data_IF_443591253927
#
_entry.id   IF_443591253927
#
_cell.length_a   1.000
_cell.length_b   1.000
_cell.length_c   1.000
_cell.angle_alpha   90.00
_cell.angle_beta   90.00
_cell.angle_gamma   90.00
#
_symmetry.space_group_name_H-M   'P 1'
#
loop_
_entity.id
_entity.type
_entity.pdbx_description
1 polymer ?
#
# COMPACT_ATOMS: atom_id res chain seq x y z
N UNK A 1 51.21 -13.24 1.81
CA UNK A 1 50.63 -11.78 2.18
C UNK A 1 50.84 -10.49 1.96
N UNK A 2 51.92 -10.28 1.41
CA UNK A 2 52.59 -9.13 1.02
C UNK A 2 51.49 -8.89 -0.26
N UNK A 3 51.31 -9.37 -0.84
CA UNK A 3 50.29 -9.42 -1.76
C UNK A 3 48.93 -8.34 -1.80
N UNK A 4 48.29 -8.99 -0.53
CA UNK A 4 47.20 -8.38 -0.34
C UNK A 4 47.17 -7.20 -0.12
N UNK A 5 48.27 -6.52 0.80
CA UNK A 5 48.17 -5.42 0.72
C UNK A 5 48.23 -4.27 -0.31
N UNK A 6 49.42 -4.72 -0.82
CA UNK A 6 49.26 -3.78 -2.53
C UNK A 6 48.04 -4.12 -3.35
N UNK A 7 47.16 -4.92 -2.75
CA UNK A 7 46.21 -4.85 -3.54
C UNK A 7 44.77 -3.76 -2.77
N UNK A 8 45.30 -3.80 -1.37
CA UNK A 8 44.01 -2.77 -1.01
C UNK A 8 44.76 -1.18 -1.27
N UNK A 9 46.02 -0.88 -1.79
CA UNK A 9 46.68 0.26 -1.96
C UNK A 9 46.25 0.22 -3.05
N UNK A 10 46.27 -0.57 -4.03
CA UNK A 10 45.29 0.17 -4.78
C UNK A 10 44.04 0.78 -4.84
N UNK A 11 43.22 -0.34 -4.38
CA UNK A 11 41.82 0.25 -3.95
C UNK A 11 41.72 1.65 -3.65
N UNK A 12 42.50 1.56 -2.64
CA UNK A 12 42.86 3.10 -2.06
C UNK A 12 43.15 4.43 -3.32
N UNK A 13 43.23 3.73 -4.35
CA UNK A 13 43.99 4.73 -4.97
C UNK A 13 43.22 5.35 -5.72
N UNK A 14 42.52 4.00 -6.50
CA UNK A 14 41.02 4.26 -7.22
C UNK A 14 39.67 4.90 -6.41
N UNK A 15 40.00 5.31 -5.37
CA UNK A 15 39.29 5.56 -4.62
C UNK A 15 39.39 7.04 -4.67
N UNK A 16 40.53 7.75 -4.31
CA UNK A 16 41.11 8.56 -4.51
C UNK A 16 40.32 9.61 -5.69
N UNK A 17 40.00 9.01 -6.79
CA UNK A 17 39.76 9.49 -7.75
C UNK A 17 38.42 9.85 -8.05
N UNK A 18 37.59 8.78 -7.33
CA UNK A 18 36.19 9.28 -7.26
C UNK A 18 35.55 10.65 -7.12
N UNK A 19 36.76 11.21 -6.24
CA UNK A 19 36.03 12.28 -5.98
C UNK A 19 36.00 13.30 -6.54
N UNK A 20 37.17 13.20 -7.31
CA UNK A 20 37.19 14.15 -8.59
C UNK A 20 35.90 14.61 -9.01
N UNK A 21 35.53 13.67 -9.48
CA UNK A 21 34.07 13.63 -9.91
C UNK A 21 33.23 14.69 -9.07
N UNK A 22 33.32 14.70 -8.27
CA UNK A 22 32.85 15.34 -7.84
C UNK A 22 32.34 16.81 -8.80
N UNK A 23 32.88 16.97 -8.56
CA UNK A 23 32.57 18.35 -9.29
C UNK A 23 31.39 18.61 -9.58
N UNK A 24 31.16 18.39 -10.40
CA UNK A 24 30.66 18.38 -10.72
C UNK A 24 29.50 18.62 -10.30
N UNK A 25 28.98 18.92 -9.90
CA UNK A 25 28.44 19.56 -9.73
C UNK A 25 27.70 20.51 -10.03
N UNK A 26 28.17 20.84 -10.16
CA UNK A 26 27.61 21.91 -10.98
C UNK A 26 26.72 22.12 -11.07
N UNK A 27 25.82 21.95 -11.00
CA UNK A 27 24.81 22.62 -11.19
C UNK A 27 23.88 22.90 -10.92
N UNK A 28 23.96 23.20 -10.78
CA UNK A 28 23.38 23.86 -10.48
C UNK A 28 22.39 24.57 -10.85
N UNK A 29 22.17 24.92 -10.88
CA UNK A 29 21.46 25.51 -11.79
C UNK A 29 19.98 25.16 -11.95
N UNK A 30 19.87 25.02 -11.70
CA UNK A 30 18.68 25.12 -12.03
C UNK A 30 17.77 25.24 -11.33
N UNK A 31 17.12 25.63 -11.97
CA UNK A 31 16.50 26.15 -11.52
C UNK A 31 15.04 25.78 -11.59
N UNK A 32 14.33 25.78 -11.62
CA UNK A 32 13.23 25.01 -11.63
C UNK A 32 12.34 25.00 -11.61
N UNK A 33 12.22 25.35 -11.41
CA UNK A 33 11.14 25.50 -11.30
C UNK A 33 10.36 25.44 -11.39
N UNK A 34 9.51 25.07 -11.46
CA UNK A 34 8.43 25.44 -11.29
C UNK A 34 7.91 25.10 -10.87
N UNK A 35 7.86 24.38 -10.10
CA UNK A 35 7.16 23.91 -10.15
C UNK A 35 5.33 23.87 -10.04
N UNK A 36 5.05 23.80 -11.02
CA UNK A 36 3.89 23.73 -11.43
C UNK A 36 3.30 22.89 -10.55
N UNK A 37 2.39 23.24 -9.71
CA UNK A 37 1.48 22.77 -8.56
C UNK A 37 0.54 22.18 -9.67
N UNK A 38 0.42 20.83 -9.76
CA UNK A 38 -0.85 20.57 -10.40
C UNK A 38 -1.96 20.87 -10.43
N UNK A 39 -2.78 21.69 -11.21
CA UNK A 39 -4.01 21.98 -11.01
C UNK A 39 -4.66 21.23 -10.41
N UNK A 40 -5.86 22.12 -9.62
CA UNK A 40 -7.15 20.74 -9.24
C UNK A 40 -7.93 20.33 -10.29
N UNK A 41 -8.10 20.36 -11.61
CA UNK A 41 -8.37 19.93 -12.46
C UNK A 41 -7.36 18.80 -12.87
N UNK A 42 -6.56 18.50 -12.49
CA UNK A 42 -5.27 17.90 -13.13
C UNK A 42 -5.58 16.58 -12.18
N UNK A 43 -5.14 17.37 -11.25
CA UNK A 43 -5.53 16.22 -9.94
C UNK A 43 -6.43 15.35 -9.80
N UNK A 44 -7.84 15.57 -9.68
CA UNK A 44 -8.98 15.63 -10.47
C UNK A 44 -9.18 13.97 -11.16
N UNK A 45 -8.88 14.44 -12.64
CA UNK A 45 -8.23 13.65 -13.56
C UNK A 45 -7.38 12.65 -13.08
N UNK A 46 -6.23 12.26 -12.48
CA UNK A 46 -5.46 11.81 -12.00
C UNK A 46 -6.43 10.54 -11.29
N UNK A 47 -6.96 10.98 -10.39
CA UNK A 47 -7.65 10.56 -9.55
C UNK A 47 -8.97 9.32 -10.28
N UNK A 48 -9.63 10.30 -10.86
CA UNK A 48 -10.42 9.39 -11.89
C UNK A 48 -9.97 7.93 -12.47
N UNK A 49 -8.71 8.47 -13.09
CA UNK A 49 -8.01 7.93 -13.66
C UNK A 49 -8.04 6.17 -13.11
N UNK A 50 -7.11 6.53 -11.48
CA UNK A 50 -6.82 5.58 -10.43
C UNK A 50 -8.21 5.12 -10.22
N UNK A 51 -9.03 5.33 -9.95
CA UNK A 51 -10.27 4.60 -9.96
C UNK A 51 -10.74 3.52 -10.88
N UNK A 52 -10.62 4.44 -12.58
CA UNK A 52 -11.11 3.66 -13.20
C UNK A 52 -9.99 2.27 -13.12
N UNK A 53 -8.59 1.97 -13.21
CA UNK A 53 -7.75 1.14 -12.90
C UNK A 53 -8.31 0.10 -11.62
N UNK A 54 -8.56 0.45 -10.92
CA UNK A 54 -8.92 -0.15 -9.55
C UNK A 54 -10.07 -0.67 -9.90
N UNK A 55 -11.17 -0.36 -10.41
CA UNK A 55 -12.96 -0.79 -10.99
C UNK A 55 -12.54 -1.83 -11.72
N UNK A 56 -11.02 -1.62 -13.24
CA UNK A 56 -10.99 -2.98 -13.82
C UNK A 56 -10.25 -4.15 -13.08
N UNK A 57 -9.78 -3.57 -12.48
CA UNK A 57 -8.72 -4.62 -11.10
C UNK A 57 -9.97 -5.53 -10.66
N UNK A 58 -10.53 -4.67 -9.89
CA UNK A 58 -11.47 -5.35 -8.83
C UNK A 58 -12.39 -6.11 -9.69
N UNK A 59 -13.08 -5.67 -11.26
CA UNK A 59 -13.59 -6.61 -12.01
C UNK A 59 -12.78 -7.98 -12.34
N UNK A 60 -11.79 -7.88 -12.70
CA UNK A 60 -10.73 -9.03 -12.63
C UNK A 60 -11.21 -10.09 -11.80
N UNK A 61 -10.24 -9.34 -10.45
CA UNK A 61 -10.83 -10.01 -9.44
C UNK A 61 -12.08 -10.93 -8.99
N UNK A 62 -13.06 -10.56 -9.85
CA UNK A 62 -14.19 -11.06 -9.47
C UNK A 62 -15.29 -10.72 -8.53
N UNK A 63 -14.58 -9.26 -7.54
CA UNK A 63 -15.20 -8.60 -6.38
C UNK A 63 -16.66 -7.79 -7.03
N UNK A 64 -17.94 -8.18 -5.97
CA UNK A 64 -19.06 -7.80 -6.59
C UNK A 64 -19.18 -6.07 -6.28
N UNK A 65 -20.33 -5.60 -7.14
CA UNK A 65 -20.09 -4.43 -7.17
C UNK A 65 -21.16 -3.91 -5.83
N UNK A 66 -21.66 -4.82 -5.12
CA UNK A 66 -22.75 -4.98 -3.80
C UNK A 66 -21.35 -4.36 -2.54
N UNK A 67 -20.33 -4.83 -2.72
CA UNK A 67 -19.46 -4.50 -1.82
C UNK A 67 -19.19 -3.15 -1.44
N UNK A 68 -19.01 -2.18 -3.11
CA UNK A 68 -19.30 -0.78 -3.32
C UNK A 68 -20.14 -0.01 -2.71
N UNK A 69 -21.71 -0.64 -2.41
CA UNK A 69 -22.35 -0.06 -2.17
C UNK A 69 -22.33 0.22 -0.22
N UNK A 70 -21.42 -0.67 0.29
CA UNK A 70 -20.62 -0.55 1.55
C UNK A 70 -20.24 1.01 2.07
N UNK A 71 -21.18 1.66 3.22
CA UNK A 71 -20.80 2.47 3.62
C UNK A 71 -19.05 2.53 3.98
N UNK A 72 -18.15 3.42 3.73
CA UNK A 72 -16.80 2.93 4.11
C UNK A 72 -15.85 2.40 3.42
N UNK A 73 -16.15 1.72 2.59
CA UNK A 73 -15.51 0.77 1.54
C UNK A 73 -15.23 1.43 0.15
N UNK A 74 -13.72 1.87 -0.08
CA UNK A 74 -13.19 2.27 -1.10
C UNK A 74 -12.65 1.20 -1.81
N UNK A 75 -12.68 1.75 -3.39
CA UNK A 75 -12.40 1.12 -4.12
C UNK A 75 -10.49 0.38 -4.23
N UNK A 76 -9.50 0.71 -3.28
CA UNK A 76 -8.38 -0.23 -2.53
C UNK A 76 -9.05 -1.30 -1.75
N UNK A 77 -9.59 -1.22 -1.07
CA UNK A 77 -10.28 -1.75 -0.23
C UNK A 77 -11.06 -3.18 -0.83
N UNK A 78 -11.74 -3.19 -1.76
CA UNK A 78 -12.09 -3.86 -3.16
C UNK A 78 -11.17 -4.72 -3.48
N UNK A 79 -10.47 -3.87 -3.80
CA UNK A 79 -8.88 -5.14 -4.72
C UNK A 79 -8.01 -5.53 -3.34
N UNK A 80 -8.06 -5.38 -2.24
CA UNK A 80 -7.62 -6.02 -0.80
C UNK A 80 -8.47 -7.22 -1.10
N UNK A 81 -9.65 -7.20 -0.72
CA UNK A 81 -10.50 -8.03 -0.37
C UNK A 81 -10.49 -9.38 -1.79
N UNK A 82 -10.51 -8.88 -2.93
CA UNK A 82 -10.35 -9.83 -4.09
C UNK A 82 -9.07 -10.56 -4.13
N UNK A 83 -7.86 -9.99 -4.06
CA UNK A 83 -6.59 -10.96 -3.45
C UNK A 83 -6.82 -11.90 -2.50
N UNK A 84 -7.71 -11.80 -1.39
CA UNK A 84 -7.61 -12.61 -0.20
C UNK A 84 -9.38 -13.49 -0.74
N UNK A 85 -9.52 -13.16 -1.46
CA UNK A 85 -10.80 -14.06 -1.79
C UNK A 85 -11.92 -13.61 -1.79
N UNK A 86 -12.27 -12.42 -0.57
CA UNK A 86 -13.91 -11.72 -0.38
C UNK A 86 -14.28 -11.21 -1.92
N UNK A 87 -15.07 -11.64 -2.42
CA UNK A 87 -15.79 -11.45 -3.21
C UNK A 87 -17.08 -10.15 -3.20
N UNK A 88 -17.69 -11.12 -2.22
CA UNK A 88 -18.96 -10.95 -2.18
C UNK A 88 -19.42 -9.89 -0.39
N UNK A 89 -20.73 -9.64 -0.58
CA UNK A 89 -20.51 -8.80 1.09
C UNK A 89 -21.46 -10.40 2.14
N UNK A 90 -21.34 -11.19 1.68
CA UNK A 90 -21.72 -12.27 2.47
C UNK A 90 -20.06 -12.67 3.05
N UNK A 91 -19.24 -13.31 1.97
CA UNK A 91 -17.50 -12.98 2.39
C UNK A 91 -17.01 -12.27 3.38
N UNK A 92 -17.40 -11.09 3.09
CA UNK A 92 -16.99 -9.71 4.15
C UNK A 92 -17.49 -10.19 5.53
N UNK A 93 -19.45 -10.14 5.51
CA UNK A 93 -20.06 -10.81 6.77
C UNK A 93 -19.21 -11.63 7.97
N UNK A 94 -18.83 -12.65 6.84
CA UNK A 94 -18.44 -14.00 7.90
C UNK A 94 -16.88 -13.82 8.14
N UNK A 95 -16.63 -12.68 7.97
CA UNK A 95 -14.90 -12.46 7.94
C UNK A 95 -14.67 -11.41 9.72
N UNK A 96 -13.85 -11.55 10.65
CA UNK A 96 -13.99 -10.97 11.89
C UNK A 96 -13.51 -9.83 11.26
N UNK A 97 -13.03 -9.12 12.61
CA UNK A 97 -12.20 -7.64 12.36
C UNK A 97 -11.06 -7.52 12.25
N UNK A 98 -10.56 -9.00 13.43
CA UNK A 98 -9.17 -9.30 13.40
C UNK A 98 -8.34 -9.67 11.62
N UNK A 99 -9.47 -10.37 11.08
CA UNK A 99 -9.10 -10.71 9.88
C UNK A 99 -8.83 -9.75 9.04
N UNK A 100 -9.20 -8.33 8.85
CA UNK A 100 -9.45 -7.21 8.21
C UNK A 100 -7.96 -6.67 8.27
N UNK A 101 -7.95 -6.33 9.76
CA UNK A 101 -7.08 -5.35 10.73
C UNK A 101 -5.80 -6.27 11.20
N UNK A 102 -5.97 -7.15 11.25
CA UNK A 102 -4.57 -8.15 11.50
C UNK A 102 -4.64 -8.06 13.30
N UNK A 103 -4.14 -9.33 13.64
CA UNK A 103 -4.19 -9.61 15.18
C UNK A 103 -2.77 -9.53 15.74
N UNK A 104 -2.18 -9.61 16.83
CA UNK A 104 -1.28 -10.28 17.52
C UNK A 104 -1.14 -11.46 18.42
N UNK A 105 -0.33 -12.36 18.69
CA UNK A 105 -0.12 -13.34 19.05
C UNK A 105 1.13 -13.07 20.11
N UNK A 106 1.09 -13.20 21.67
CA UNK A 106 2.10 -13.86 21.78
C UNK A 106 2.07 -15.06 22.63
N UNK A 107 3.51 -15.55 21.78
CA UNK A 107 3.87 -16.73 22.55
C UNK A 107 5.55 -16.46 22.65
N UNK A 108 5.75 -17.18 23.28
CA UNK A 108 7.29 -17.28 24.38
C UNK A 108 7.65 -16.35 24.65
N UNK A 109 6.70 -15.09 25.24
CA UNK A 109 7.36 -13.75 25.22
C UNK A 109 7.84 -12.87 24.15
N UNK A 110 7.59 -13.35 22.87
CA UNK A 110 7.72 -12.64 21.43
C UNK A 110 6.12 -12.32 21.36
N UNK A 111 5.84 -11.19 20.40
CA UNK A 111 4.74 -10.39 20.33
C UNK A 111 4.77 -10.62 18.41
N UNK A 112 4.12 -11.61 18.08
CA UNK A 112 4.12 -11.79 16.41
C UNK A 112 2.61 -11.31 15.69
N UNK A 113 2.90 -10.15 15.14
CA UNK A 113 1.94 -9.38 14.26
C UNK A 113 1.60 -10.23 12.58
N UNK A 114 0.38 -10.29 13.21
CA UNK A 114 0.28 -11.18 11.62
C UNK A 114 -0.89 -10.08 10.99
N UNK A 115 -0.17 -9.66 9.94
CA UNK A 115 -1.12 -8.64 8.95
C UNK A 115 -2.27 -8.95 8.69
N UNK A 116 -3.71 -7.99 8.76
CA UNK A 116 -4.67 -7.94 8.29
C UNK A 116 -4.35 -7.58 6.72
N UNK A 117 -5.87 -8.33 6.09
CA UNK A 117 -6.04 -8.24 5.03
C UNK A 117 -6.09 -6.29 4.39
N UNK A 118 -6.75 -5.93 5.28
CA UNK A 118 -6.85 -4.26 5.21
C UNK A 118 -5.36 -3.36 5.39
N UNK A 119 -4.49 -3.83 6.38
CA UNK A 119 -3.00 -3.55 6.90
C UNK A 119 -2.02 -2.75 5.75
N UNK A 120 -2.24 -2.82 4.31
CA UNK A 120 -1.70 -2.14 3.53
C UNK A 120 -2.37 -1.05 3.26
N UNK A 121 -3.62 -0.92 3.53
CA UNK A 121 -4.71 -0.08 2.93
C UNK A 121 -4.20 1.45 4.19
N UNK A 122 -4.45 0.86 5.60
CA UNK A 122 -4.51 1.93 6.33
C UNK A 122 -5.24 1.88 7.10
N UNK A 123 -6.18 1.15 7.14
CA UNK A 123 -7.48 1.46 8.06
C UNK A 123 -7.80 1.33 9.05
N UNK A 124 -8.45 1.81 9.74
CA UNK A 124 -8.46 1.61 11.33
C UNK A 124 -9.05 0.36 11.64
N UNK A 125 -9.06 -0.17 12.94
CA UNK A 125 -10.16 -1.22 13.20
C UNK A 125 -11.48 -0.73 13.41
N UNK A 126 -11.30 0.36 13.83
CA UNK A 126 -12.99 0.97 13.94
C UNK A 126 -13.89 0.88 12.49
N UNK A 127 -12.93 1.08 11.39
CA UNK A 127 -13.46 0.95 10.47
C UNK A 127 -13.80 -0.37 9.99
N UNK A 128 -12.57 -1.28 10.11
CA UNK A 128 -13.17 -2.61 9.64
C UNK A 128 -14.15 -3.23 10.21
N UNK A 129 -14.47 -2.93 11.54
CA UNK A 129 -15.65 -2.82 12.28
C UNK A 129 -16.84 -2.71 11.54
N UNK A 130 -17.07 -1.44 11.40
CA UNK A 130 -17.97 -0.83 10.75
C UNK A 130 -18.38 -1.66 9.42
N UNK A 131 -17.53 -1.51 8.97
CA UNK A 131 -17.27 -2.50 7.61
C UNK A 131 -18.34 -3.44 7.56
N UNK A 132 -17.78 -4.46 8.02
CA UNK A 132 -18.15 -5.63 8.52
C UNK A 132 -19.89 -5.49 9.21
N UNK A 133 -20.04 -4.86 10.19
CA UNK A 133 -21.49 -4.94 10.98
C UNK A 133 -22.26 -4.65 9.37
N UNK A 134 -21.92 -3.39 8.70
CA UNK A 134 -23.00 -2.83 7.90
C UNK A 134 -23.00 -4.30 6.57
N UNK A 135 -22.04 -5.02 6.42
CA UNK A 135 -21.95 -6.32 5.72
C UNK A 135 -23.02 -7.21 6.30
N UNK A 136 -22.94 -7.25 7.40
CA UNK A 136 -23.59 -8.54 8.59
C UNK A 136 -25.55 -7.49 8.49
N UNK A 137 -25.29 -6.19 8.38
CA UNK A 137 -27.04 -5.74 8.50
C UNK A 137 -27.41 -6.34 6.82
N UNK A 138 -26.61 -6.03 5.65
CA UNK A 138 -26.92 -5.99 4.78
C UNK A 138 -27.52 -7.57 4.02
N UNK A 139 -26.80 -8.53 4.80
CA UNK A 139 -26.98 -9.59 4.49
C UNK A 139 -28.26 -10.20 5.87
N UNK A 140 -28.33 -9.95 6.06
CA UNK A 140 -29.78 -10.15 7.50
C UNK A 140 -29.07 -10.53 8.47
N UNK A 141 -27.48 -10.96 8.78
CA UNK A 141 -27.39 -11.63 9.98
C UNK A 141 -27.42 -11.11 11.05
N UNK A 142 -27.31 -10.03 11.22
CA UNK A 142 -28.07 -8.82 12.55
C UNK A 142 -28.58 -8.02 11.72
N UNK A 143 -29.73 -7.61 12.92
CA UNK A 143 -30.77 -6.46 12.47
C UNK A 143 -30.45 -5.06 13.15
#
# INVERSE_FOLDING_TARGET
MKWILDRIGHLITVRSQAPASSKVSVTPADPHPTDSVPSSSERQRSSQDMEAIFDTKRKELGVEDSLKDLPGVTTRMLIAFGEHGIKSIEDLADCATDDLDGWSESKDGKTIRHAGILDRVGVSREDCEAIIISARIKTGLIK
#
